data_IF_210312978865
#
_entry.id   IF_210312978865
#
_cell.length_a   1.000
_cell.length_b   1.000
_cell.length_c   1.000
_cell.angle_alpha   90.00
_cell.angle_beta   90.00
_cell.angle_gamma   90.00
#
_symmetry.space_group_name_H-M   'P 1'
#
loop_
_entity.id
_entity.type
_entity.pdbx_description
1 polymer ?
#
# COMPACT_ATOMS: atom_id res chain seq x y z
N UNK A 1 13.86 -8.47 -11.18
CA UNK A 1 12.42 -9.65 -11.18
C UNK A 1 12.21 -9.67 -9.74
N UNK A 2 12.70 -10.64 -9.16
CA UNK A 2 12.90 -11.27 -7.88
C UNK A 2 12.57 -10.17 -6.86
N UNK A 3 13.20 -8.76 -6.44
CA UNK A 3 13.15 -7.93 -6.21
C UNK A 3 11.96 -7.01 -6.03
N UNK A 4 11.01 -6.58 -7.26
CA UNK A 4 9.94 -5.75 -7.44
C UNK A 4 8.86 -6.62 -6.86
N UNK A 5 8.78 -8.01 -7.11
CA UNK A 5 7.85 -8.70 -6.98
C UNK A 5 7.85 -8.93 -5.19
N UNK A 6 9.06 -9.11 -4.41
CA UNK A 6 8.88 -9.12 -2.80
C UNK A 6 8.48 -7.90 -2.51
N UNK A 7 8.15 -6.62 -2.95
CA UNK A 7 8.25 -5.26 -2.47
C UNK A 7 6.46 -5.01 -2.49
N UNK A 8 5.91 -5.82 -3.69
CA UNK A 8 4.55 -5.71 -4.49
C UNK A 8 4.21 -6.44 -3.50
N UNK A 9 4.45 -8.09 -3.12
CA UNK A 9 3.62 -8.81 -2.18
C UNK A 9 3.80 -8.12 -0.45
N UNK A 10 4.36 -7.28 0.00
CA UNK A 10 4.76 -6.59 1.15
C UNK A 10 3.62 -5.62 1.21
N UNK A 11 3.68 -4.66 -0.18
CA UNK A 11 2.34 -3.84 -0.64
C UNK A 11 1.08 -4.07 -0.75
N UNK A 12 0.69 -5.38 -1.16
CA UNK A 12 -0.59 -5.55 -1.13
C UNK A 12 -0.86 -6.09 0.02
N UNK A 13 -0.16 -7.09 1.02
CA UNK A 13 -0.54 -7.50 2.18
C UNK A 13 -0.39 -6.25 3.30
N UNK A 14 -0.09 -5.79 3.35
CA UNK A 14 0.17 -4.95 4.66
C UNK A 14 -0.87 -3.38 3.80
N UNK A 15 -0.27 -2.60 3.12
CA UNK A 15 -1.34 -1.39 2.60
C UNK A 15 -2.60 -1.68 2.00
N UNK A 16 -2.81 -2.77 0.84
CA UNK A 16 -3.68 -2.56 -0.14
C UNK A 16 -4.80 -3.66 0.85
N UNK A 17 -4.40 -4.49 1.52
CA UNK A 17 -4.99 -5.00 2.49
C UNK A 17 -6.06 -4.01 3.36
N UNK A 18 -4.80 -3.59 4.17
CA UNK A 18 -5.39 -2.37 5.09
C UNK A 18 -6.68 -1.17 4.61
N UNK A 19 -6.47 -1.28 3.49
CA UNK A 19 -7.25 -0.01 2.61
C UNK A 19 -8.52 -1.14 2.25
N UNK A 20 -8.43 -2.24 1.95
CA UNK A 20 -9.85 -2.89 1.51
C UNK A 20 -10.41 -3.08 2.65
N UNK A 21 -10.30 -3.39 4.07
CA UNK A 21 -10.83 -3.59 4.56
C UNK A 21 -11.86 -2.53 5.49
N UNK A 22 -10.46 -1.25 5.44
CA UNK A 22 -11.50 -0.08 5.73
C UNK A 22 -12.46 0.62 4.85
N UNK A 23 -11.95 0.17 3.80
CA UNK A 23 -13.34 0.50 2.44
C UNK A 23 -14.47 -0.32 2.88
N UNK A 24 -13.95 -1.56 2.58
CA UNK A 24 -15.49 -2.90 3.44
C UNK A 24 -15.91 -2.59 4.68
N UNK A 25 -15.05 -2.21 5.72
CA UNK A 25 -16.19 -1.64 7.15
C UNK A 25 -16.48 -0.48 7.14
N UNK A 26 -15.98 0.93 5.59
CA UNK A 26 -17.27 1.59 5.58
C UNK A 26 -18.71 1.30 4.90
N UNK A 27 -18.47 -0.09 4.34
CA UNK A 27 -19.49 -0.22 3.56
C UNK A 27 -19.59 0.75 2.03
N UNK A 28 -18.10 0.49 1.91
CA UNK A 28 -18.18 1.12 0.57
C UNK A 28 -17.50 0.39 -0.78
N UNK A 29 -17.92 0.44 -1.55
CA UNK A 29 -17.68 0.08 -2.93
C UNK A 29 -15.99 0.35 -3.65
N UNK A 30 -15.21 -0.48 -3.96
CA UNK A 30 -14.18 0.61 -5.01
C UNK A 30 -14.74 1.52 -5.92
N UNK A 31 -15.76 1.34 -6.68
CA UNK A 31 -16.32 2.23 -7.76
C UNK A 31 -16.45 3.76 -6.39
N UNK A 32 -17.44 3.45 -5.38
CA UNK A 32 -17.88 4.83 -4.22
C UNK A 32 -16.52 4.95 -3.97
N UNK A 33 -15.71 4.84 -3.65
CA UNK A 33 -14.31 5.30 -3.36
C UNK A 33 -13.64 5.93 -4.44
N UNK A 34 -13.65 5.76 -5.85
CA UNK A 34 -13.09 6.19 -6.91
C UNK A 34 -13.74 7.47 -7.03
N UNK A 35 -15.42 7.44 -7.31
CA UNK A 35 -16.23 8.46 -7.41
C UNK A 35 -16.30 9.31 -6.50
N UNK A 36 -15.98 8.93 -5.07
CA UNK A 36 -15.85 10.44 -4.03
C UNK A 36 -14.47 11.22 -4.32
N UNK A 37 -13.45 10.13 -4.87
CA UNK A 37 -11.96 10.75 -5.23
C UNK A 37 -11.92 11.69 -6.75
N UNK A 38 -13.36 11.44 -7.45
CA UNK A 38 -13.51 12.00 -8.53
C UNK A 38 -12.96 11.61 -9.71
N UNK A 39 -12.43 10.26 -10.04
CA UNK A 39 -11.89 9.69 -10.60
C UNK A 39 -13.01 8.79 -11.20
N UNK A 40 -13.01 8.50 -12.82
CA UNK A 40 -13.66 8.22 -14.02
C UNK A 40 -13.37 6.46 -13.41
N UNK A 41 -12.64 6.18 -12.94
CA UNK A 41 -12.61 4.73 -12.98
C UNK A 41 -12.41 3.94 -11.68
N UNK A 42 -13.06 2.89 -11.04
CA UNK A 42 -12.36 1.81 -10.05
C UNK A 42 -10.75 1.29 -10.25
N UNK A 43 -10.38 1.27 -11.28
CA UNK A 43 -8.88 0.41 -11.12
C UNK A 43 -7.91 1.18 -10.18
N UNK A 44 -7.97 2.28 -10.36
CA UNK A 44 -6.69 2.92 -9.58
C UNK A 44 -7.18 2.58 -7.68
N UNK A 45 -8.34 2.59 -7.36
CA UNK A 45 -8.42 1.83 -5.97
C UNK A 45 -8.37 0.27 -5.79
N UNK A 46 -8.53 0.01 -7.28
CA UNK A 46 -8.48 -1.74 -7.42
C UNK A 46 -6.48 -2.11 -7.21
N UNK A 47 -5.85 -1.32 -8.15
CA UNK A 47 -4.53 -0.77 -7.70
C UNK A 47 -3.82 -0.64 -6.26
N UNK A 48 -4.01 -0.04 -5.87
CA UNK A 48 -4.00 0.17 -4.33
C UNK A 48 -4.28 -1.24 -3.33
N UNK A 49 -5.29 -1.78 -3.40
CA UNK A 49 -5.81 -2.79 -2.62
C UNK A 49 -5.35 -4.16 -3.39
N UNK A 50 -4.53 -4.39 -4.62
CA UNK A 50 -4.07 -5.30 -4.95
C UNK A 50 -2.49 -5.57 -4.62
N UNK A 51 -2.12 -3.90 -4.52
CA UNK A 51 -0.57 -3.55 -3.76
C UNK A 51 -0.05 -3.56 -5.68
N UNK A 52 -0.62 -2.95 -6.89
CA UNK A 52 0.03 -2.76 -8.04
C UNK A 52 0.90 -1.62 -8.29
N UNK A 53 0.25 -0.37 -7.08
CA UNK A 53 0.62 0.99 -6.71
C UNK A 53 0.47 1.40 -5.21
N UNK A 54 0.72 2.84 -5.02
CA UNK A 54 0.12 2.90 -3.69
C UNK A 54 -0.40 4.21 -4.03
N UNK A 55 -1.77 4.83 -2.84
CA UNK A 55 -2.07 5.41 -2.85
C UNK A 55 -1.34 7.17 -3.25
N UNK A 56 -1.67 8.08 -4.05
CA UNK A 56 -1.52 9.44 -3.87
C UNK A 56 -1.13 10.10 -2.46
N UNK A 57 -0.11 10.82 -2.29
CA UNK A 57 0.25 11.57 -1.05
C UNK A 57 -1.39 12.29 -0.58
N UNK A 58 -1.58 13.52 -1.61
CA UNK A 58 -2.50 14.28 -1.00
C UNK A 58 -4.37 13.53 -1.15
N UNK A 59 -4.18 11.88 -1.62
CA UNK A 59 -5.11 10.74 -1.62
C UNK A 59 -5.74 10.69 -0.40
N UNK A 60 -4.66 10.38 0.26
CA UNK A 60 -4.22 9.80 2.19
C UNK A 60 -5.44 10.68 2.85
N UNK A 61 -5.91 11.88 2.76
CA UNK A 61 -6.59 12.27 3.96
C UNK A 61 -8.20 12.34 3.57
N UNK A 62 -8.04 12.07 2.16
CA UNK A 62 -9.48 12.05 1.41
C UNK A 62 -9.98 10.33 1.69
N UNK A 63 -9.27 9.59 1.57
CA UNK A 63 -9.54 8.28 1.95
C UNK A 63 -9.63 8.25 3.94
N UNK A 64 -8.81 8.60 4.73
CA UNK A 64 -8.95 9.01 6.31
C UNK A 64 -10.01 9.31 6.40
N UNK A 65 -10.58 10.56 6.09
CA UNK A 65 -12.44 11.03 6.27
C UNK A 65 -12.96 9.85 5.74
N UNK A 66 -12.91 9.83 4.55
CA UNK A 66 -14.20 8.76 3.83
C UNK A 66 -14.57 7.42 4.61
N UNK A 67 -13.38 6.83 5.00
CA UNK A 67 -13.18 5.40 5.60
C UNK A 67 -13.39 5.49 6.84
N UNK A 68 -13.67 7.01 7.39
CA UNK A 68 -13.69 7.16 8.96
C UNK A 68 -12.36 6.36 10.25
N UNK A 69 -11.14 6.49 9.45
CA UNK A 69 -9.97 5.86 9.84
C UNK A 69 -8.91 7.02 10.85
N UNK A 70 -8.85 7.20 12.04
CA UNK A 70 -7.90 7.61 12.41
C UNK A 70 -6.65 7.80 11.50
N UNK A 71 -6.24 9.45 11.61
CA UNK A 71 -4.73 9.63 10.74
C UNK A 71 -3.43 8.48 11.24
N UNK A 72 -3.86 8.76 12.61
CA UNK A 72 -2.10 7.81 13.32
C UNK A 72 -2.07 6.07 12.72
N UNK A 73 -3.41 5.98 12.48
CA UNK A 73 -3.78 4.89 12.09
C UNK A 73 -2.64 4.21 10.94
N UNK A 74 -3.17 5.14 9.58
CA UNK A 74 -2.51 5.43 8.46
C UNK A 74 -1.17 5.40 8.49
N UNK A 75 -0.88 6.81 9.54
CA UNK A 75 0.55 6.94 9.69
C UNK A 75 1.68 5.36 10.08
N UNK A 76 1.06 5.20 11.10
CA UNK A 76 1.58 3.36 11.85
C UNK A 76 1.66 2.48 10.77
N UNK A 77 0.34 2.55 9.72
CA UNK A 77 0.36 0.97 8.81
C UNK A 77 1.44 1.54 7.25
N UNK A 78 2.01 2.70 7.16
CA UNK A 78 3.14 3.26 6.46
C UNK A 78 4.45 3.59 6.89
N UNK A 79 4.50 3.33 8.30
CA UNK A 79 5.47 3.03 8.60
C UNK A 79 6.22 1.74 8.82
N UNK A 80 5.04 0.79 9.15
CA UNK A 80 5.13 -0.39 9.09
C UNK A 80 5.68 -0.91 7.94
N UNK A 81 4.97 -0.46 6.95
CA UNK A 81 4.99 -1.24 5.34
C UNK A 81 7.01 -0.39 5.48
N UNK A 82 7.38 0.64 5.59
CA UNK A 82 8.38 1.24 5.00
C UNK A 82 9.34 0.39 5.93
N UNK A 83 9.11 0.07 7.16
CA UNK A 83 10.32 -1.02 7.79
C UNK A 83 10.58 -2.21 6.94
N UNK A 84 9.44 -3.24 6.65
CA UNK A 84 9.34 -4.12 6.37
C UNK A 84 10.07 -4.17 4.46
N UNK A 85 9.91 -2.81 4.08
CA UNK A 85 10.73 -3.11 2.30
C UNK A 85 12.21 -2.49 2.91
N UNK A 86 12.87 -1.65 4.04
CA UNK A 86 13.75 -1.84 4.44
C UNK A 86 14.79 -2.66 5.11
N UNK A 87 14.01 -3.68 5.53
CA UNK A 87 14.47 -5.39 5.61
C UNK A 87 14.80 -6.00 4.48
N UNK A 88 13.35 -5.55 3.87
CA UNK A 88 14.10 -6.60 2.69
C UNK A 88 15.24 -6.24 1.53
N UNK A 89 15.78 -4.64 1.71
CA UNK A 89 16.39 -4.15 1.29
C UNK A 89 17.95 -4.56 1.80
N UNK A 90 17.76 -4.33 3.23
CA UNK A 90 18.94 -4.87 3.75
C UNK A 90 19.08 -6.49 3.62
N UNK A 91 18.53 -7.37 3.28
CA UNK A 91 18.79 -8.33 3.28
C UNK A 91 19.53 -8.57 1.91
N UNK A 92 18.79 -8.01 0.56
CA UNK A 92 19.71 -7.88 -0.56
C UNK A 92 20.74 -7.72 -0.58
N UNK A 93 21.20 -6.30 0.31
CA UNK A 93 22.01 -5.58 0.43
C UNK A 93 23.38 -6.54 0.61
N UNK A 94 23.07 -7.57 1.84
CA UNK A 94 24.25 -8.80 2.66
C UNK A 94 24.33 -9.63 2.03
N UNK A 95 23.02 -10.12 0.53
CA UNK A 95 23.09 -11.16 0.00
C UNK A 95 24.27 -10.86 -1.52
N UNK A 96 23.78 -9.62 -1.86
CA UNK A 96 24.71 -8.95 -2.86
C UNK A 96 26.15 -9.32 -2.13
N UNK A 97 26.38 -8.73 -1.16
CA UNK A 97 28.02 -9.04 -0.85
C UNK A 97 28.67 -10.26 -0.92
N UNK A 98 28.12 -11.18 -0.43
CA UNK A 98 27.97 -12.32 -0.24
C UNK A 98 28.43 -13.02 -1.49
N UNK A 99 28.24 -12.64 -2.64
CA UNK A 99 28.00 -13.27 -3.92
C UNK A 99 28.94 -12.19 -4.63
N UNK A 100 29.14 -11.38 -4.79
CA UNK A 100 29.99 -9.97 -5.30
C UNK A 100 31.34 -9.79 -4.84
N UNK A 101 31.83 -10.77 -3.62
CA UNK A 101 33.22 -11.47 -3.55
C UNK A 101 34.05 -12.07 -4.05
N UNK A 102 33.78 -12.44 -5.52
CA UNK A 102 34.68 -13.31 -6.40
C UNK A 102 35.35 -12.40 -7.20
#
# INVERSE_FOLDING_TARGET
>A
MKAETNEHVLRQKIVGRFLREKRAKAGLTQWDVAHHLKYSTAQFVSNWERGVSLPPLEVLPKLTNLFGIPNREVIDTMHHYQEQVLKLTKKQLVDTFRHGAR
#
